data_IF_089636105007
#
_entry.id   IF_089636105007
#
_cell.length_a   1.000
_cell.length_b   1.000
_cell.length_c   1.000
_cell.angle_alpha   90.00
_cell.angle_beta   90.00
_cell.angle_gamma   90.00
#
_symmetry.space_group_name_H-M   'P 1'
#
loop_
_entity.id
_entity.type
_entity.pdbx_description
1 polymer ?
#
# COMPACT_ATOMS: atom_id res chain seq x y z
N UNK A 1 -8.82 -13.17 14.08
CA UNK A 1 -8.90 -11.53 15.27
C UNK A 1 -7.56 -11.07 14.57
N UNK A 2 -8.23 -9.14 14.32
CA UNK A 2 -7.41 -8.37 13.64
C UNK A 2 -6.98 -7.31 14.63
N UNK A 3 -6.01 -6.70 14.39
CA UNK A 3 -5.12 -6.05 15.85
C UNK A 3 -3.70 -5.89 15.90
N UNK A 4 -3.54 -4.35 16.45
CA UNK A 4 -2.17 -4.71 16.63
C UNK A 4 -1.06 -5.83 16.80
N UNK A 5 0.27 -5.97 16.09
CA UNK A 5 0.46 -7.25 16.45
C UNK A 5 -0.18 -8.74 15.57
N UNK A 6 -1.53 -8.39 15.15
CA UNK A 6 -1.96 -9.87 15.20
C UNK A 6 -1.91 -9.42 13.68
N UNK A 7 -1.40 -10.72 12.18
CA UNK A 7 -0.96 -10.42 11.14
C UNK A 7 -1.34 -11.51 10.59
N UNK A 8 -2.23 -11.04 9.29
CA UNK A 8 -3.00 -12.39 8.69
C UNK A 8 -1.96 -12.28 7.32
N UNK A 9 -1.83 -13.66 6.99
CA UNK A 9 -1.33 -14.40 5.43
C UNK A 9 -2.30 -14.58 4.89
N UNK A 10 -1.88 -13.89 3.42
CA UNK A 10 -2.98 -14.37 2.15
C UNK A 10 -2.13 -15.22 2.12
N UNK A 11 -3.75 -16.34 1.49
CA UNK A 11 -3.41 -18.15 1.44
C UNK A 11 -2.47 -18.18 -0.07
N UNK A 12 -2.54 -16.80 -0.65
CA UNK A 12 -1.86 -16.93 -2.36
C UNK A 12 -0.20 -16.34 -2.25
N UNK A 13 -0.23 -15.63 -0.99
CA UNK A 13 1.41 -15.36 -1.00
C UNK A 13 1.89 -16.67 -0.13
N UNK A 14 1.15 -17.50 0.71
CA UNK A 14 1.73 -18.50 1.33
C UNK A 14 1.97 -19.18 0.27
N UNK A 15 1.36 -20.03 -0.52
CA UNK A 15 1.51 -20.77 -2.05
C UNK A 15 2.57 -20.22 -2.49
N UNK A 16 2.63 -18.97 -2.92
CA UNK A 16 4.22 -18.78 -4.05
C UNK A 16 5.40 -18.64 -2.62
N UNK A 17 4.96 -18.81 -1.72
CA UNK A 17 6.38 -18.66 -0.83
C UNK A 17 6.52 -20.58 -0.81
N UNK A 18 5.72 -21.43 -0.59
CA UNK A 18 5.87 -22.50 -0.75
C UNK A 18 6.70 -23.43 -1.97
N UNK A 19 6.04 -22.66 -2.89
CA UNK A 19 6.31 -22.96 -4.63
C UNK A 19 7.64 -22.86 -4.63
N UNK A 20 8.54 -21.45 -4.05
CA UNK A 20 9.76 -20.23 -4.61
C UNK A 20 10.66 -20.93 -3.09
N UNK A 21 9.93 -21.72 -1.83
CA UNK A 21 10.77 -22.11 -0.92
C UNK A 21 11.54 -20.84 -0.19
N UNK A 22 10.70 -19.27 -0.20
CA UNK A 22 11.24 -18.53 0.53
C UNK A 22 10.41 -18.39 2.32
N UNK A 23 10.90 -18.03 3.30
CA UNK A 23 9.96 -17.58 4.21
C UNK A 23 9.41 -16.00 4.37
N UNK A 24 8.41 -15.62 4.37
CA UNK A 24 7.61 -14.23 4.74
C UNK A 24 8.03 -13.69 6.11
N UNK A 25 8.69 -12.83 6.04
CA UNK A 25 9.37 -11.63 7.37
C UNK A 25 8.12 -10.64 7.47
N UNK A 26 7.79 -10.78 8.83
CA UNK A 26 7.39 -9.26 9.26
C UNK A 26 8.05 -8.82 9.97
N UNK A 27 7.77 -7.08 9.88
CA UNK A 27 8.39 -6.01 10.23
C UNK A 27 7.20 -5.26 10.60
N UNK A 28 7.87 -4.69 11.89
CA UNK A 28 7.23 -3.61 12.89
C UNK A 28 7.26 -2.20 11.70
N UNK A 29 5.63 -1.59 11.17
CA UNK A 29 5.62 0.00 10.43
C UNK A 29 6.73 0.69 11.23
N UNK A 30 7.30 1.45 10.05
CA UNK A 30 7.72 2.57 10.29
C UNK A 30 8.96 2.77 11.20
N UNK A 31 9.83 1.37 11.42
CA UNK A 31 11.17 1.25 11.51
C UNK A 31 11.71 1.53 10.91
N UNK A 32 12.93 1.89 11.64
CA UNK A 32 14.01 2.72 10.77
C UNK A 32 14.99 0.88 10.06
N UNK A 33 15.34 1.18 8.60
CA UNK A 33 16.02 0.21 8.05
C UNK A 33 15.38 -1.08 7.59
N UNK A 34 14.46 -1.10 7.99
CA UNK A 34 13.38 -2.50 7.20
C UNK A 34 12.59 -2.35 6.52
N UNK A 35 12.22 -1.43 6.46
CA UNK A 35 11.01 -1.17 5.12
C UNK A 35 11.10 0.25 4.10
N UNK A 36 12.16 1.25 4.73
CA UNK A 36 12.67 2.33 4.21
C UNK A 36 12.62 2.29 2.96
N UNK A 37 12.40 1.41 1.82
CA UNK A 37 12.30 1.52 0.34
C UNK A 37 10.34 2.20 -0.28
N UNK A 38 10.01 0.74 1.05
CA UNK A 38 8.43 0.66 0.26
C UNK A 38 7.21 1.63 1.10
N UNK A 39 7.99 1.85 2.51
CA UNK A 39 6.96 3.15 3.05
C UNK A 39 7.74 4.41 2.68
N UNK A 40 8.95 4.70 1.57
CA UNK A 40 9.14 5.87 1.36
C UNK A 40 8.68 6.10 -0.45
N UNK A 41 8.71 4.75 -1.18
CA UNK A 41 7.62 4.71 -2.56
C UNK A 41 6.65 5.34 -2.48
N UNK A 42 5.60 4.59 -1.23
CA UNK A 42 4.35 4.89 -0.70
C UNK A 42 4.10 6.22 -0.25
N UNK A 43 4.93 6.42 0.44
CA UNK A 43 4.82 8.46 0.64
C UNK A 43 4.78 9.42 -0.91
N UNK A 44 5.89 8.76 -1.45
CA UNK A 44 6.20 9.58 -3.02
C UNK A 44 4.90 9.39 -3.66
N UNK A 45 3.92 8.14 -4.12
CA UNK A 45 2.89 8.26 -4.59
C UNK A 45 1.94 8.97 -4.00
N UNK A 46 1.70 8.70 -2.35
CA UNK A 46 0.70 9.74 -2.09
C UNK A 46 0.65 11.11 -1.98
N UNK A 47 1.87 11.92 -2.08
CA UNK A 47 1.81 13.21 -2.42
C UNK A 47 1.98 13.51 -3.24
N UNK A 48 2.58 12.87 -3.90
CA UNK A 48 2.89 13.52 -5.71
C UNK A 48 1.40 12.80 -6.19
N UNK A 49 0.69 12.14 -6.04
CA UNK A 49 -0.52 11.76 -6.85
C UNK A 49 -1.98 11.65 -6.51
N UNK A 50 -1.73 11.30 -5.56
CA UNK A 50 -3.32 10.52 -4.88
C UNK A 50 -3.55 12.27 -4.00
N UNK A 51 -2.84 12.77 -3.66
CA UNK A 51 -3.55 13.91 -2.43
C UNK A 51 -3.67 15.07 -3.43
N UNK A 52 -2.85 15.32 -4.53
CA UNK A 52 -3.26 16.55 -5.57
C UNK A 52 -4.61 16.29 -6.58
N UNK A 53 -4.95 14.86 -7.06
CA UNK A 53 -5.96 14.33 -7.36
C UNK A 53 -7.29 14.58 -6.34
N UNK A 54 -7.09 13.92 -5.41
CA UNK A 54 -8.44 14.09 -4.19
C UNK A 54 -8.57 15.64 -4.22
N UNK A 55 -7.45 16.75 -4.27
CA UNK A 55 -7.65 17.83 -3.74
C UNK A 55 -8.77 18.75 -5.69
N UNK A 56 -8.36 17.94 -6.39
CA UNK A 56 -9.29 18.54 -7.67
C UNK A 56 -10.34 18.10 -7.76
N UNK A 57 -10.56 16.92 -7.37
CA UNK A 57 -11.94 16.35 -6.89
C UNK A 57 -12.96 16.91 -6.14
N UNK A 58 -12.35 17.22 -5.16
CA UNK A 58 -12.91 17.71 -3.95
C UNK A 58 -13.49 19.23 -4.44
N UNK A 59 -12.29 19.77 -5.31
CA UNK A 59 -13.03 21.51 -6.25
C UNK A 59 -14.38 21.54 -6.89
N UNK A 60 -13.99 19.61 -8.02
CA UNK A 60 -15.58 19.58 -8.68
C UNK A 60 -16.41 18.75 -7.69
N UNK A 61 -16.72 18.80 -6.38
CA UNK A 61 -17.68 18.16 -5.93
C UNK A 61 -17.86 16.60 -5.52
N UNK A 62 -16.49 16.02 -6.25
CA UNK A 62 -16.52 14.63 -6.69
C UNK A 62 -15.71 14.08 -5.41
N UNK A 63 -15.71 12.52 -5.36
CA UNK A 63 -15.02 11.93 -4.70
C UNK A 63 -14.25 10.94 -5.45
N UNK A 64 -13.03 10.94 -4.74
CA UNK A 64 -11.47 10.20 -5.65
C UNK A 64 -12.32 8.88 -5.53
N UNK A 65 -12.33 7.96 -6.25
CA UNK A 65 -12.72 6.65 -5.99
C UNK A 65 -11.42 5.28 -7.38
N UNK A 66 -11.54 4.18 -6.75
CA UNK A 66 -10.39 3.17 -7.34
C UNK A 66 -10.40 3.54 -9.21
N UNK A 67 -11.38 3.53 -10.15
CA UNK A 67 -11.51 3.68 -11.16
C UNK A 67 -11.23 4.99 -11.54
N UNK A 68 -10.82 5.84 -11.17
CA UNK A 68 -11.12 7.36 -11.69
C UNK A 68 -9.70 7.53 -11.17
N UNK A 69 -8.88 7.13 -9.85
CA UNK A 69 -7.66 6.98 -9.51
C UNK A 69 -6.58 6.05 -10.55
N UNK A 70 -7.25 5.06 -11.00
CA UNK A 70 -6.62 4.28 -11.89
C UNK A 70 -6.56 5.15 -13.50
N UNK A 71 -7.49 5.17 -13.64
CA UNK A 71 -7.36 6.46 -15.40
C UNK A 71 -6.62 7.45 -15.09
N UNK A 72 -6.35 7.76 -14.16
CA UNK A 72 -5.37 9.38 -13.87
C UNK A 72 -3.99 9.21 -13.39
N UNK A 73 -3.33 8.08 -12.94
CA UNK A 73 -2.12 7.95 -12.60
C UNK A 73 -1.75 6.39 -12.76
N UNK A 74 -2.63 5.24 -13.68
CA UNK A 74 -1.88 4.20 -14.45
C UNK A 74 -2.59 4.49 -15.61
#
# INVERSE_FOLDING_TARGET
>A
VYGPGKHRWNPQLMHVADKYAFTPKVCRPYRARTKGKVERFNHYLKNSFVVPLTATFRQAGRVLNVPAANARIG
#
